data_IF_091225956904
#
_entry.id   IF_091225956904
#
_cell.length_a   1.000
_cell.length_b   1.000
_cell.length_c   1.000
_cell.angle_alpha   90.00
_cell.angle_beta   90.00
_cell.angle_gamma   90.00
#
_symmetry.space_group_name_H-M   'P 1'
#
loop_
_entity.id
_entity.type
_entity.pdbx_description
1 polymer ?
#
# COMPACT_ATOMS: atom_id res chain seq x y z
N UNK A 1 19.06 14.96 3.51
CA UNK A 1 18.98 13.62 3.90
C UNK A 1 17.92 13.56 5.36
N UNK A 2 18.17 14.67 6.52
CA UNK A 2 17.78 14.68 7.50
C UNK A 2 16.41 14.63 7.24
N UNK A 3 15.48 14.89 6.86
CA UNK A 3 14.18 15.25 6.38
C UNK A 3 13.47 14.07 6.11
N UNK A 4 13.96 13.40 4.96
CA UNK A 4 13.67 11.72 4.60
C UNK A 4 13.56 10.81 5.94
N UNK A 5 14.56 10.81 6.47
CA UNK A 5 14.96 10.30 7.40
C UNK A 5 13.55 10.36 8.85
N UNK A 6 13.50 11.27 8.97
CA UNK A 6 12.83 11.65 9.73
C UNK A 6 11.30 11.23 9.50
N UNK A 7 10.42 11.61 8.33
CA UNK A 7 9.51 11.51 7.64
C UNK A 7 9.26 9.60 7.90
N UNK A 8 10.46 9.17 7.47
CA UNK A 8 10.16 7.44 7.44
C UNK A 8 9.90 7.06 8.93
N UNK A 9 10.91 7.96 9.88
CA UNK A 9 10.47 7.67 11.50
C UNK A 9 8.92 7.96 12.20
N UNK A 10 8.54 9.03 11.53
CA UNK A 10 7.63 8.88 12.15
C UNK A 10 6.20 8.30 11.12
N UNK A 11 6.51 7.99 9.92
CA UNK A 11 5.54 6.91 9.34
C UNK A 11 5.76 5.59 10.38
N UNK A 12 7.13 5.38 10.88
CA UNK A 12 7.00 3.87 11.26
C UNK A 12 6.50 4.29 13.00
N UNK A 13 6.76 5.65 14.11
CA UNK A 13 6.13 5.50 14.89
C UNK A 13 4.43 5.22 14.55
N UNK A 14 3.84 6.01 13.37
CA UNK A 14 2.63 5.86 13.27
C UNK A 14 1.76 4.66 13.20
N UNK A 15 2.51 3.89 12.47
CA UNK A 15 2.01 2.41 12.17
C UNK A 15 2.10 1.78 13.62
N UNK A 16 2.71 1.91 14.32
CA UNK A 16 3.24 1.55 15.76
C UNK A 16 2.15 1.94 16.83
N UNK A 17 1.18 2.67 16.45
CA UNK A 17 0.07 3.10 17.62
C UNK A 17 -0.91 2.92 16.63
N UNK A 18 -1.29 1.83 15.13
CA UNK A 18 -2.32 1.44 15.22
C UNK A 18 -2.99 0.30 16.02
N UNK A 19 -3.87 -0.19 15.87
CA UNK A 19 -3.93 -2.42 16.86
C UNK A 19 -3.36 -2.45 16.30
N UNK A 20 -3.22 -3.68 16.61
CA UNK A 20 -2.32 -4.94 16.17
C UNK A 20 -2.61 -5.29 15.27
N UNK A 21 -3.93 -5.26 14.93
CA UNK A 21 -4.53 -6.16 14.04
C UNK A 21 -4.13 -5.36 12.84
N UNK A 22 -4.08 -3.93 12.75
CA UNK A 22 -3.99 -3.27 11.08
C UNK A 22 -2.73 -3.10 10.95
N UNK A 23 -1.49 -3.00 12.43
CA UNK A 23 -0.07 -3.57 12.27
C UNK A 23 0.08 -5.23 11.43
N UNK A 24 -0.30 -5.91 11.79
CA UNK A 24 -0.49 -7.20 11.06
C UNK A 24 -0.84 -6.68 9.49
N UNK A 25 -1.83 -6.51 9.33
CA UNK A 25 -2.55 -5.65 7.95
C UNK A 25 -1.30 -5.53 6.90
N UNK A 26 -0.84 -4.21 7.65
CA UNK A 26 0.91 -3.56 6.89
C UNK A 26 1.60 -4.28 6.59
N UNK A 27 1.96 -5.17 7.92
CA UNK A 27 3.14 -6.03 7.02
C UNK A 27 2.83 -6.98 6.37
N UNK A 28 1.42 -7.76 6.15
CA UNK A 28 1.26 -8.55 5.17
C UNK A 28 1.57 -7.31 3.40
N UNK A 29 0.68 -6.47 4.07
CA UNK A 29 1.04 -5.89 2.29
C UNK A 29 2.49 -5.56 2.02
N UNK A 30 3.10 -5.38 2.82
CA UNK A 30 4.38 -4.57 3.03
C UNK A 30 5.18 -6.08 2.45
N UNK A 31 5.03 -7.15 2.86
CA UNK A 31 5.11 -8.00 2.28
C UNK A 31 4.94 -8.73 0.47
N UNK A 32 3.56 -8.27 0.39
CA UNK A 32 2.85 -8.57 -1.11
C UNK A 32 3.49 -7.20 -2.16
N UNK A 33 3.66 -5.86 -1.87
CA UNK A 33 3.81 -5.27 -2.71
C UNK A 33 5.43 -4.90 -2.83
N UNK A 34 6.38 -5.52 -1.39
CA UNK A 34 7.82 -5.05 -1.69
C UNK A 34 8.67 -6.44 -1.74
N UNK A 35 8.50 -6.98 -0.68
CA UNK A 35 9.29 -8.87 -0.86
C UNK A 35 8.39 -10.09 -1.81
N UNK A 36 7.74 -10.33 -1.34
CA UNK A 36 7.13 -10.97 -2.87
C UNK A 36 7.45 -11.02 -4.02
N UNK A 37 7.07 -8.99 -5.09
CA UNK A 37 7.22 -9.24 -5.92
C UNK A 37 8.99 -9.84 -6.81
N UNK A 38 9.96 -9.47 -5.70
CA UNK A 38 11.11 -9.67 -6.21
C UNK A 38 11.50 -11.15 -6.35
N UNK A 39 10.63 -12.06 -6.16
CA UNK A 39 10.80 -13.38 -6.16
C UNK A 39 10.51 -13.15 -8.02
N UNK A 40 9.69 -12.47 -8.50
CA UNK A 40 9.02 -12.46 -9.55
C UNK A 40 9.69 -11.97 -10.74
N UNK A 41 10.91 -10.70 -10.14
CA UNK A 41 11.26 -9.51 -10.49
C UNK A 41 11.39 -9.51 -12.05
N UNK A 42 11.75 -10.90 -13.13
CA UNK A 42 11.71 -10.82 -14.86
C UNK A 42 10.09 -10.25 -14.82
N UNK A 43 8.79 -10.37 -14.30
CA UNK A 43 8.03 -10.59 -14.65
C UNK A 43 7.18 -8.75 -14.29
N UNK A 44 6.98 -8.52 -15.38
CA UNK A 44 6.54 -6.54 -15.28
C UNK A 44 5.32 -6.41 -14.55
N UNK A 45 4.54 -7.53 -14.14
CA UNK A 45 3.71 -7.10 -13.19
C UNK A 45 4.27 -7.00 -11.72
N UNK A 46 5.07 -7.79 -11.46
CA UNK A 46 6.12 -7.46 -10.57
C UNK A 46 7.10 -6.39 -10.09
N UNK A 47 7.32 -6.20 -10.96
CA UNK A 47 7.83 -4.71 -11.41
C UNK A 47 7.10 -3.12 -11.33
N UNK A 48 6.17 -3.38 -11.75
CA UNK A 48 4.86 -2.50 -11.77
C UNK A 48 4.26 -2.21 -10.17
N UNK A 49 4.57 -3.45 -9.27
CA UNK A 49 3.51 -3.57 -7.82
C UNK A 49 4.79 -2.88 -7.12
N UNK A 50 6.06 -3.36 -7.72
CA UNK A 50 7.27 -2.70 -6.85
C UNK A 50 7.33 -0.64 -7.08
N UNK A 51 7.37 -0.40 -8.01
CA UNK A 51 6.91 0.98 -8.47
C UNK A 51 5.85 1.92 -7.93
N UNK A 52 4.94 0.81 -8.34
CA UNK A 52 3.55 2.12 -7.39
C UNK A 52 3.47 1.54 -5.72
N UNK A 53 4.75 0.68 -4.94
CA UNK A 53 4.73 0.33 -3.77
C UNK A 53 5.80 1.35 -3.74
N UNK A 54 6.80 1.44 -3.88
CA UNK A 54 8.00 2.76 -4.16
C UNK A 54 6.99 4.29 -4.38
N UNK A 55 6.21 4.33 -5.70
CA UNK A 55 5.33 5.76 -5.41
C UNK A 55 4.12 5.96 -4.01
N UNK A 56 3.78 4.98 -3.70
CA UNK A 56 3.04 4.94 -2.47
C UNK A 56 3.95 5.35 -1.06
N UNK A 57 4.84 4.58 -1.10
CA UNK A 57 5.87 4.88 0.50
C UNK A 57 6.42 6.21 0.38
N UNK A 58 6.69 6.72 -0.77
CA UNK A 58 7.34 8.06 -1.42
C UNK A 58 5.88 9.36 -0.77
N UNK A 59 4.72 8.84 -1.33
CA UNK A 59 3.90 10.10 -1.26
C UNK A 59 3.27 9.84 0.30
N UNK A 60 3.37 8.08 1.30
CA UNK A 60 3.18 8.16 2.35
C UNK A 60 4.34 8.63 3.37
N UNK A 61 5.53 9.14 2.89
CA UNK A 61 7.06 10.13 3.84
C UNK A 61 6.06 11.55 3.63
N UNK A 62 5.61 12.20 2.08
CA UNK A 62 5.41 13.42 1.76
C UNK A 62 4.41 13.49 3.12
N UNK A 63 3.18 12.73 2.78
CA UNK A 63 1.98 13.46 3.48
C UNK A 63 2.10 13.17 5.25
N UNK A 64 2.91 12.14 6.09
CA UNK A 64 3.62 12.02 7.36
C UNK A 64 4.05 13.86 7.56
N UNK A 65 4.97 14.22 6.75
CA UNK A 65 5.85 15.29 6.73
C UNK A 65 5.10 16.73 7.05
N UNK A 66 3.75 16.52 5.83
CA UNK A 66 2.77 17.33 6.06
C UNK A 66 2.18 17.72 7.63
N UNK A 67 1.43 16.71 7.78
CA UNK A 67 0.45 16.84 8.44
C UNK A 67 0.32 15.92 9.46
N UNK A 68 1.32 14.97 9.52
CA UNK A 68 1.81 13.76 10.50
C UNK A 68 0.36 12.90 9.93
N UNK A 69 0.81 11.58 11.19
CA UNK A 69 0.00 10.55 10.77
C UNK A 69 -1.47 10.06 10.93
N UNK A 70 -2.18 10.90 10.36
CA UNK A 70 -3.50 10.67 10.19
C UNK A 70 -4.52 10.14 9.00
N UNK A 71 -5.43 10.37 9.47
CA UNK A 71 -6.87 9.55 8.16
C UNK A 71 -6.14 9.94 7.19
N UNK A 72 -5.38 11.24 6.68
CA UNK A 72 -5.02 11.38 5.03
C UNK A 72 -4.24 10.45 4.55
N UNK A 73 -3.52 9.87 5.53
CA UNK A 73 -2.54 8.47 5.18
C UNK A 73 -3.29 7.76 4.11
N UNK A 74 -4.40 7.31 3.71
CA UNK A 74 -5.22 6.31 2.93
C UNK A 74 -4.10 6.80 1.43
N UNK A 75 -3.99 8.38 1.30
CA UNK A 75 -4.21 8.83 -0.23
C UNK A 75 -2.61 7.96 -0.45
N UNK A 76 -1.83 7.68 0.37
CA UNK A 76 -0.23 7.53 -0.39
C UNK A 76 -0.68 5.68 -0.92
N UNK A 77 -2.08 5.19 -1.30
CA UNK A 77 -2.74 4.10 -1.73
C UNK A 77 -2.35 4.28 -3.10
N UNK A 78 -3.26 5.83 -3.69
CA UNK A 78 -3.19 6.06 -5.23
C UNK A 78 -2.65 5.80 -6.14
N UNK A 79 -1.44 5.29 -6.32
CA UNK A 79 -0.77 4.42 -7.00
C UNK A 79 -0.99 2.85 -7.21
N UNK A 80 -2.04 2.63 -6.36
CA UNK A 80 -1.91 1.36 -6.34
C UNK A 80 -3.81 0.82 -7.16
N UNK A 81 -4.28 1.87 -7.44
CA UNK A 81 -5.32 2.25 -8.14
C UNK A 81 -4.98 1.73 -9.86
N UNK A 82 -4.43 2.21 -10.28
CA UNK A 82 -3.89 1.61 -11.86
C UNK A 82 -3.33 0.39 -11.74
N UNK A 83 -2.37 0.02 -10.51
CA UNK A 83 -2.05 -0.99 -10.44
C UNK A 83 -2.90 -2.31 -10.57
N UNK A 84 -4.08 -1.96 -9.73
CA UNK A 84 -5.01 -2.96 -9.68
C UNK A 84 -5.91 -3.28 -10.60
N UNK A 85 -5.91 -2.13 -11.50
CA UNK A 85 -6.81 -2.51 -12.64
C UNK A 85 -5.97 -3.22 -13.84
N UNK A 86 -4.46 -2.59 -13.75
CA UNK A 86 -3.45 -3.22 -14.63
C UNK A 86 -3.39 -4.73 -14.16
N UNK A 87 -3.07 -5.39 -13.27
CA UNK A 87 -3.00 -6.77 -12.89
C UNK A 87 -4.23 -7.27 -12.93
N UNK A 88 -5.52 -6.89 -12.72
CA UNK A 88 -6.99 -7.65 -12.95
C UNK A 88 -6.87 -7.92 -15.07
N UNK A 89 -6.45 -6.90 -15.38
CA UNK A 89 -6.39 -6.94 -17.15
C UNK A 89 -5.65 -8.58 -17.17
N UNK A 90 -4.30 -8.42 -16.85
CA UNK A 90 -3.43 -9.82 -17.17
C UNK A 90 -3.25 -10.69 -16.56
N UNK A 91 -4.32 -10.68 -15.49
CA UNK A 91 -4.99 -11.42 -14.59
C UNK A 91 -5.57 -13.09 -15.49
N UNK A 92 -6.33 -12.89 -16.06
CA UNK A 92 -7.20 -13.86 -16.84
C UNK A 92 -5.64 -14.66 -18.09
N UNK A 93 -4.21 -14.57 -18.37
CA UNK A 93 -3.16 -14.97 -18.93
C UNK A 93 -2.81 -15.81 -18.07
N UNK A 94 -2.92 -15.71 -16.60
CA UNK A 94 -1.90 -16.31 -15.85
C UNK A 94 -2.79 -17.75 -15.35
N UNK A 95 -2.05 -18.34 -14.87
CA UNK A 95 -2.20 -20.11 -14.39
C UNK A 95 -2.65 -19.72 -12.96
N UNK A 96 -3.84 -20.40 -12.47
CA UNK A 96 -4.55 -19.34 -11.21
C UNK A 96 -4.08 -20.13 -10.04
N UNK A 97 -2.90 -21.23 -10.54
CA UNK A 97 -2.83 -22.17 -9.31
C UNK A 97 -1.48 -21.98 -9.04
N UNK A 98 -0.81 -21.36 -9.88
CA UNK A 98 0.95 -21.01 -10.32
C UNK A 98 0.87 -20.04 -8.92
N UNK A 99 2.62 -20.33 -8.53
CA UNK A 99 2.60 -19.39 -7.31
C UNK A 99 2.69 -17.82 -7.56
N UNK A 100 2.73 -17.38 -8.88
CA UNK A 100 2.62 -16.07 -9.17
C UNK A 100 1.11 -15.69 -9.58
N UNK A 101 0.53 -17.01 -9.91
CA UNK A 101 -1.02 -16.67 -10.09
C UNK A 101 -1.47 -16.33 -8.73
N UNK A 102 -1.19 -17.04 -7.80
CA UNK A 102 -1.57 -16.90 -6.05
C UNK A 102 -1.14 -15.47 -5.56
N UNK A 103 -0.25 -15.04 -5.80
CA UNK A 103 0.59 -13.57 -5.79
C UNK A 103 0.09 -12.75 -6.06
N UNK A 104 -0.37 -12.52 -7.40
CA UNK A 104 -0.77 -12.04 -7.90
C UNK A 104 -2.59 -11.30 -7.69
N UNK A 105 -3.55 -12.47 -6.98
CA UNK A 105 -4.23 -12.85 -6.74
C UNK A 105 -4.69 -12.16 -5.33
N UNK A 106 -3.64 -12.42 -4.55
CA UNK A 106 -3.32 -11.85 -3.26
C UNK A 106 -3.03 -10.24 -3.40
N UNK A 107 -2.47 -9.71 -4.21
CA UNK A 107 -2.05 -8.53 -4.22
C UNK A 107 -3.17 -7.20 -5.00
N UNK A 108 -3.99 -8.35 -5.82
CA UNK A 108 -5.12 -7.59 -6.30
C UNK A 108 -6.26 -7.41 -5.08
N UNK A 109 -6.31 -8.56 -4.53
CA UNK A 109 -7.34 -8.45 -3.07
C UNK A 109 -6.93 -7.64 -1.72
N UNK A 110 -5.92 -7.54 -1.85
CA UNK A 110 -5.68 -6.72 -0.42
C UNK A 110 -5.22 -5.57 -0.60
N UNK A 111 -5.00 -5.21 -1.93
CA UNK A 111 -4.84 -3.90 -2.14
C UNK A 111 -5.75 -3.53 -2.50
N UNK A 112 -6.93 -3.63 -3.08
CA UNK A 112 -8.45 -3.43 -3.31
C UNK A 112 -9.10 -3.17 -2.20
N UNK A 113 -9.02 -4.32 -0.73
CA UNK A 113 -9.86 -4.31 0.58
C UNK A 113 -8.92 -3.03 0.78
N UNK A 114 -7.97 -2.41 1.18
CA UNK A 114 -7.34 -1.21 1.72
C UNK A 114 -7.53 -0.02 0.59
N UNK A 115 -7.49 -0.23 -0.46
CA UNK A 115 -8.45 0.65 -0.84
C UNK A 115 -9.74 1.46 -1.07
N UNK A 116 -10.02 0.45 -0.38
CA UNK A 116 -11.99 0.42 -0.06
C UNK A 116 -11.99 1.35 1.67
N UNK A 117 -10.65 0.57 2.10
CA UNK A 117 -10.60 1.12 3.80
C UNK A 117 -10.09 3.02 3.84
N UNK A 118 -9.56 2.91 2.72
CA UNK A 118 -8.40 4.28 2.78
C UNK A 118 -9.90 5.24 1.56
N UNK A 119 -10.33 5.08 0.99
CA UNK A 119 -11.68 5.38 0.99
C UNK A 119 -12.49 6.28 2.20
N UNK A 120 -12.69 5.21 2.79
CA UNK A 120 -13.44 5.72 4.22
C UNK A 120 -12.86 7.02 5.08
N UNK A 121 -11.69 6.57 4.90
CA UNK A 121 -10.54 6.87 5.61
C UNK A 121 -10.45 8.83 5.31
N UNK A 122 -10.15 8.80 4.18
CA UNK A 122 -10.44 10.13 3.48
C UNK A 122 -11.19 10.54 3.58
N UNK A 123 -12.98 10.52 3.51
CA UNK A 123 -13.97 10.81 3.45
C UNK A 123 -14.22 11.36 4.67
N UNK A 124 -13.87 10.18 6.04
CA UNK A 124 -13.86 10.74 7.49
C UNK A 124 -13.04 12.22 7.76
N UNK A 125 -11.81 12.03 6.97
CA UNK A 125 -10.85 13.19 7.02
C UNK A 125 -11.30 14.68 6.53
N UNK A 126 -12.19 14.34 4.91
CA UNK A 126 -12.65 15.69 4.95
C UNK A 126 -13.56 16.25 5.54
N UNK A 127 -14.88 14.67 6.50
CA UNK A 127 -15.59 15.24 7.39
C UNK A 127 -14.83 16.39 8.90
N UNK A 128 -13.47 15.92 8.96
CA UNK A 128 -12.95 16.63 10.16
C UNK A 128 -12.30 15.20 10.91
N UNK A 129 -12.76 14.38 11.04
CA UNK A 129 -12.10 13.27 11.78
C UNK A 129 -10.76 13.14 11.73
N UNK A 130 -9.63 13.36 12.18
CA UNK A 130 -7.59 13.21 11.97
C UNK A 130 -7.26 12.04 12.59
N UNK A 131 -7.54 11.32 13.65
CA UNK A 131 -7.12 10.25 14.45
C UNK A 131 -7.53 9.36 12.93
N UNK A 132 -6.11 8.21 13.02
CA UNK A 132 -6.47 6.95 12.33
C UNK A 132 -7.48 5.70 12.47
N UNK A 133 -7.65 4.72 12.02
CA UNK A 133 -7.93 3.81 12.54
C UNK A 133 -7.49 3.38 13.68
#
# INVERSE_FOLDING_TARGET
MAGILNSMKDLMRGIRTLHPFWQLWVMVLMGLNFFCPLIFIDRIEAVCTLIAGMLGAGLGMFLVSRQGFTRLMGLMHIPWIPLVFYLWGRHAGVEPDSLFGIWMTAVIAFNSISLMIDTVDVIRFLRGERSPL
#
